data_IF_457309728898
#
_entry.id   IF_457309728898
#
_cell.length_a   1.000
_cell.length_b   1.000
_cell.length_c   1.000
_cell.angle_alpha   90.00
_cell.angle_beta   90.00
_cell.angle_gamma   90.00
#
_symmetry.space_group_name_H-M   'P 1'
#
loop_
_entity.id
_entity.type
_entity.pdbx_description
1 polymer ?
#
# COMPACT_ATOMS: atom_id res chain seq x y z
N UNK A 1 4.15 -5.11 -2.69
CA UNK A 1 4.30 -4.45 -1.83
C UNK A 1 5.86 -4.41 -1.96
N UNK A 2 6.50 -4.32 -2.45
CA UNK A 2 8.02 -4.07 -2.04
C UNK A 2 8.62 -3.11 -0.88
N UNK A 3 8.55 -4.00 0.27
CA UNK A 3 7.92 -3.76 1.40
C UNK A 3 9.17 -2.57 1.75
N UNK A 4 10.14 -2.11 1.43
CA UNK A 4 11.29 -1.62 1.63
C UNK A 4 10.97 0.04 1.14
N UNK A 5 10.50 -0.06 -0.03
CA UNK A 5 10.27 1.15 -0.69
C UNK A 5 9.20 1.25 -0.15
N UNK A 6 7.75 1.31 0.31
CA UNK A 6 6.75 1.72 0.92
C UNK A 6 7.24 1.45 2.32
N UNK A 7 8.12 1.11 3.52
CA UNK A 7 8.68 1.63 4.54
C UNK A 7 9.07 3.01 4.11
N UNK A 8 10.32 3.30 3.47
CA UNK A 8 10.93 4.31 3.33
C UNK A 8 10.11 5.43 3.28
N UNK A 9 9.21 5.37 2.29
CA UNK A 9 7.59 6.61 2.06
C UNK A 9 6.64 6.75 2.98
N UNK A 10 6.56 5.74 3.97
CA UNK A 10 5.81 5.66 5.21
C UNK A 10 6.62 6.67 6.17
N UNK A 11 7.94 6.50 6.22
CA UNK A 11 8.81 7.20 7.17
C UNK A 11 9.04 8.24 7.14
N UNK A 12 9.31 8.70 5.59
CA UNK A 12 9.81 10.14 5.28
C UNK A 12 8.58 11.17 5.06
N UNK A 13 7.50 10.53 5.02
CA UNK A 13 6.13 11.54 4.60
C UNK A 13 5.57 11.68 6.11
N UNK A 14 5.03 10.18 6.90
CA UNK A 14 4.47 10.66 8.05
C UNK A 14 6.00 10.80 9.20
N UNK A 15 6.77 10.63 9.42
CA UNK A 15 7.62 10.54 10.34
C UNK A 15 7.29 9.49 11.39
N UNK A 16 6.49 8.22 11.17
CA UNK A 16 5.94 7.02 11.81
C UNK A 16 6.93 5.72 11.31
N UNK A 17 6.44 4.65 12.25
CA UNK A 17 7.27 3.44 11.68
C UNK A 17 6.47 3.03 10.96
N UNK A 18 6.74 2.31 9.84
CA UNK A 18 5.87 0.89 8.82
C UNK A 18 5.50 -0.03 9.93
N UNK A 19 5.92 -0.15 11.33
CA UNK A 19 5.56 -0.92 11.65
C UNK A 19 4.40 -0.91 12.24
N UNK A 20 4.25 0.28 12.33
CA UNK A 20 2.81 1.05 13.33
C UNK A 20 1.34 0.52 12.54
N UNK A 21 1.58 0.56 11.06
CA UNK A 21 0.55 0.12 10.61
C UNK A 21 0.41 -1.65 9.86
N UNK A 22 0.89 -2.70 10.67
CA UNK A 22 1.01 -3.95 10.59
C UNK A 22 0.22 -4.53 11.52
N UNK A 23 -0.95 -5.24 10.82
CA UNK A 23 -1.54 -6.32 11.76
C UNK A 23 -2.99 -5.27 12.39
N UNK A 24 -3.10 -3.71 11.34
CA UNK A 24 -3.80 -2.99 12.10
C UNK A 24 -4.97 -3.17 11.48
N UNK A 25 -6.08 -3.02 12.32
CA UNK A 25 -8.11 -2.83 11.46
C UNK A 25 -8.03 -4.06 10.96
N UNK A 26 -8.65 -4.01 9.68
CA UNK A 26 -9.39 -4.95 9.10
C UNK A 26 -9.02 -5.06 7.73
N UNK A 27 -7.98 -3.95 7.34
CA UNK A 27 -7.35 -4.14 5.98
C UNK A 27 -5.17 -3.80 6.10
N UNK A 28 -5.22 -3.39 7.41
CA UNK A 28 -3.54 -3.14 6.79
C UNK A 28 -2.79 -4.07 7.54
N UNK A 29 -2.60 -4.93 7.09
CA UNK A 29 -1.83 -6.14 6.69
C UNK A 29 -1.37 -6.88 5.67
N UNK A 30 -1.80 -8.55 6.08
CA UNK A 30 -1.55 -9.31 4.93
C UNK A 30 -3.38 -9.89 5.23
N UNK A 31 -3.69 -9.83 3.60
CA UNK A 31 -5.04 -9.72 3.58
C UNK A 31 -6.09 -8.92 3.12
N UNK A 32 -7.08 -8.58 4.32
CA UNK A 32 -8.29 -7.76 3.88
C UNK A 32 -9.53 -8.68 4.12
N UNK A 33 -10.31 -8.17 4.73
CA UNK A 33 -11.55 -8.60 4.94
C UNK A 33 -12.96 -7.44 5.84
N UNK A 34 -14.01 -7.22 5.33
CA UNK A 34 -14.76 -6.46 6.64
C UNK A 34 -14.82 -5.10 5.90
N UNK A 35 -15.45 -4.27 6.62
CA UNK A 35 -15.45 -2.94 6.34
C UNK A 35 -14.53 -2.20 7.49
N UNK A 36 -13.97 -0.85 6.40
CA UNK A 36 -12.71 -0.63 7.42
C UNK A 36 -13.00 0.18 8.93
N UNK A 37 -12.51 -0.05 9.72
CA UNK A 37 -12.78 0.27 10.93
C UNK A 37 -12.41 2.19 11.54
N UNK A 38 -11.77 2.45 10.56
CA UNK A 38 -11.18 4.02 10.89
C UNK A 38 -10.92 4.35 9.80
N UNK A 39 -10.42 5.74 9.70
CA UNK A 39 -9.46 6.46 8.34
C UNK A 39 -8.02 5.85 8.05
N UNK A 40 -7.16 4.86 9.03
CA UNK A 40 -6.12 4.44 8.47
C UNK A 40 -6.20 3.03 8.23
N UNK A 41 -7.39 2.25 8.64
CA UNK A 41 -7.88 1.23 7.93
C UNK A 41 -8.17 1.18 6.78
N UNK A 42 -9.09 2.48 6.28
CA UNK A 42 -9.31 2.96 5.44
C UNK A 42 -8.45 3.15 4.30
N UNK A 43 -7.35 3.39 4.58
CA UNK A 43 -5.92 4.38 3.74
C UNK A 43 -5.54 2.34 3.03
N UNK A 44 -5.60 1.48 4.28
CA UNK A 44 -5.39 0.20 3.99
C UNK A 44 -6.08 -0.33 3.04
N UNK A 45 -7.33 -0.42 2.98
CA UNK A 45 -8.54 -0.78 2.30
C UNK A 45 -8.36 -0.21 0.50
N UNK A 46 -8.31 0.80 0.73
CA UNK A 46 -7.31 1.61 -0.92
C UNK A 46 -6.19 1.05 -1.46
N UNK A 47 -5.12 1.29 -0.83
CA UNK A 47 -4.03 0.41 -1.45
C UNK A 47 -4.14 -1.25 -1.62
N UNK A 48 -4.85 -1.87 -0.99
CA UNK A 48 -5.21 -3.13 -1.34
C UNK A 48 -6.05 -3.47 -2.40
N UNK A 49 -6.88 -2.34 -3.02
CA UNK A 49 -7.73 -2.30 -4.06
C UNK A 49 -6.79 -1.70 -5.24
N UNK A 50 -6.07 -0.68 -5.18
CA UNK A 50 -4.97 0.20 -6.04
C UNK A 50 -3.79 -0.94 -6.10
N UNK A 51 -3.74 -2.20 -5.19
CA UNK A 51 -2.61 -3.30 -5.98
C UNK A 51 -3.65 -4.72 -6.69
N UNK A 52 -4.78 -4.48 -5.86
CA UNK A 52 -5.55 -5.53 -6.91
C UNK A 52 -5.87 -5.21 -8.52
N UNK A 53 -6.20 -4.33 -8.63
CA UNK A 53 -5.81 -3.12 -10.11
C UNK A 53 -5.01 -3.66 -11.04
N UNK A 54 -3.73 -3.62 -10.41
CA UNK A 54 -2.42 -3.70 -10.72
C UNK A 54 -2.19 -5.05 -11.23
N UNK A 55 -2.76 -5.81 -10.57
CA UNK A 55 -2.97 -7.38 -10.55
C UNK A 55 -3.95 -8.05 -11.74
N UNK A 56 -4.67 -7.53 -11.73
CA UNK A 56 -5.98 -7.41 -13.10
C UNK A 56 -5.60 -7.23 -14.14
N UNK A 57 -5.03 -6.19 -13.94
CA UNK A 57 -4.48 -5.92 -15.38
C UNK A 57 -3.03 -6.48 -16.11
N UNK A 58 -2.34 -7.44 -15.15
CA UNK A 58 -1.51 -8.14 -15.18
C UNK A 58 0.07 -7.50 -15.59
N UNK A 59 0.04 -6.21 -15.08
CA UNK A 59 0.84 -5.27 -15.57
C UNK A 59 2.34 -5.61 -15.15
N UNK A 60 2.43 -6.31 -14.01
CA UNK A 60 3.52 -7.19 -13.52
C UNK A 60 4.19 -8.25 -13.67
N UNK A 61 2.98 -9.13 -14.90
CA UNK A 61 3.14 -10.77 -15.04
C UNK A 61 2.57 -11.58 -14.30
N UNK A 62 3.63 -11.82 -12.90
CA UNK A 62 2.45 -13.03 -12.25
C UNK A 62 2.26 -12.31 -10.81
N UNK A 63 1.10 -12.20 -10.53
CA UNK A 63 0.60 -11.31 -9.30
C UNK A 63 1.49 -11.35 -8.15
N UNK A 64 2.38 -12.18 -7.20
CA UNK A 64 3.30 -12.39 -6.48
C UNK A 64 4.14 -11.29 -7.03
N UNK A 65 4.77 -10.47 -7.96
CA UNK A 65 5.27 -9.54 -8.47
C UNK A 65 5.62 -8.12 -7.57
N UNK A 66 4.09 -7.96 -7.44
CA UNK A 66 4.01 -7.09 -6.86
C UNK A 66 4.03 -6.65 -5.13
N UNK A 67 5.00 -7.58 -4.75
CA UNK A 67 5.69 -7.74 -3.76
C UNK A 67 7.35 -8.00 -3.44
N UNK A 68 7.52 -8.20 -4.76
CA UNK A 68 9.64 -8.22 -4.93
C UNK A 68 9.88 -6.77 -6.11
N UNK A 69 9.18 -6.37 -6.55
CA UNK A 69 9.62 -5.50 -7.23
C UNK A 69 9.48 -4.15 -7.17
N UNK A 70 10.81 -3.72 -7.62
CA UNK A 70 11.11 -2.42 -6.78
C UNK A 70 11.24 -0.86 -7.39
N UNK A 71 11.17 -0.18 -7.23
CA UNK A 71 10.68 0.85 -7.88
C UNK A 71 11.77 2.62 -7.61
N UNK A 72 11.41 3.35 -8.50
CA UNK A 72 12.27 4.48 -8.10
C UNK A 72 11.34 5.27 -7.65
N UNK A 73 11.67 6.25 -6.36
CA UNK A 73 11.39 7.40 -5.77
C UNK A 73 12.08 8.24 -5.12
N UNK A 74 11.46 9.47 -4.53
CA UNK A 74 12.20 10.71 -4.16
C UNK A 74 11.28 10.79 -3.11
N UNK A 75 11.04 10.32 -1.97
CA UNK A 75 9.84 10.07 -0.62
C UNK A 75 8.35 9.92 -1.43
N UNK A 76 7.57 10.25 -1.18
CA UNK A 76 6.52 10.08 -1.89
C UNK A 76 6.46 10.25 -3.32
N UNK A 77 7.20 10.73 -4.24
CA UNK A 77 7.42 11.26 -5.56
C UNK A 77 7.88 10.34 -6.24
N UNK A 78 7.24 9.99 -6.78
CA UNK A 78 7.27 8.81 -7.86
C UNK A 78 8.40 9.00 -9.27
N UNK A 79 9.26 8.47 -9.77
CA UNK A 79 9.86 8.81 -10.63
C UNK A 79 9.18 8.69 -12.00
N UNK A 80 9.30 9.18 -13.21
CA UNK A 80 8.35 8.70 -14.55
C UNK A 80 9.08 7.60 -15.06
N UNK A 81 8.27 6.96 -15.89
CA UNK A 81 8.43 5.58 -16.68
C UNK A 81 10.05 6.08 -17.92
N UNK A 82 9.73 7.34 -17.81
CA UNK A 82 11.15 7.59 -18.98
C UNK A 82 12.72 7.25 -17.90
N UNK A 83 12.81 7.16 -16.61
CA UNK A 83 13.77 6.83 -15.76
C UNK A 83 13.86 5.67 -15.53
N UNK A 84 13.04 4.79 -16.68
CA UNK A 84 13.34 3.26 -16.18
C UNK A 84 14.30 3.07 -17.96
N UNK A 85 15.19 2.14 -18.17
CA UNK A 85 15.42 1.52 -19.38
C UNK A 85 14.15 1.15 -20.36
N UNK A 86 14.17 1.66 -21.24
CA UNK A 86 12.87 0.80 -22.65
C UNK A 86 12.73 -0.50 -22.89
N UNK A 87 14.22 -0.96 -22.66
CA UNK A 87 13.78 -2.40 -22.40
C UNK A 87 13.34 -3.06 -21.28
N UNK A 88 13.24 -2.29 -19.84
CA UNK A 88 12.25 -3.00 -18.71
C UNK A 88 10.77 -3.12 -18.99
N UNK A 89 10.75 -4.64 -19.42
CA UNK A 89 8.98 -4.89 -19.99
C UNK A 89 8.18 -4.46 -18.60
N UNK A 90 8.66 -4.35 -17.12
CA UNK A 90 7.63 -4.05 -16.02
C UNK A 90 7.41 -2.46 -15.90
N UNK A 91 8.27 -1.74 -16.48
CA UNK A 91 8.56 0.06 -15.84
C UNK A 91 7.30 -0.01 -15.72
N UNK A 92 6.33 0.28 -16.49
CA UNK A 92 4.71 0.32 -16.09
C UNK A 92 4.51 0.01 -14.54
N UNK A 93 4.19 -1.68 -14.16
CA UNK A 93 4.47 -1.89 -13.28
C UNK A 93 5.20 -0.90 -12.00
N UNK A 94 5.94 -1.02 -12.33
CA UNK A 94 7.01 -0.21 -11.15
C UNK A 94 6.24 1.29 -10.30
N UNK A 95 6.14 1.81 -12.02
CA UNK A 95 5.22 3.03 -12.18
C UNK A 95 4.01 3.76 -11.23
N UNK A 96 3.26 2.60 -11.45
CA UNK A 96 1.78 1.90 -10.68
C UNK A 96 2.10 1.86 -9.53
N UNK A 97 3.07 1.01 -8.82
CA UNK A 97 3.30 0.49 -7.53
C UNK A 97 3.69 1.12 -7.02
N UNK A 98 4.44 2.39 -7.28
CA UNK A 98 4.72 3.78 -6.76
C UNK A 98 3.86 4.08 -6.47
N UNK A 99 2.88 4.38 -7.24
CA UNK A 99 2.04 5.59 -6.98
C UNK A 99 1.05 5.14 -5.90
N UNK A 100 0.73 4.19 -6.14
CA UNK A 100 -0.27 2.92 -4.88
C UNK A 100 0.66 3.31 -3.55
N UNK A 101 1.63 3.29 -3.01
CA UNK A 101 2.39 2.88 -2.10
C UNK A 101 2.50 4.92 -1.80
N UNK A 102 2.71 5.53 -2.78
CA UNK A 102 2.89 7.15 -2.53
C UNK A 102 1.59 7.30 -1.65
N UNK A 103 -0.30 7.24 -2.55
CA UNK A 103 -0.96 7.52 -2.08
C UNK A 103 -0.95 6.92 -0.91
N UNK A 104 -1.03 5.66 -0.12
CA UNK A 104 -1.17 5.14 0.88
C UNK A 104 -0.50 6.09 2.20
N UNK A 105 0.81 6.49 1.37
CA UNK A 105 1.46 6.92 2.81
C UNK A 105 1.32 8.64 2.62
N UNK A 106 0.69 9.62 1.91
CA UNK A 106 -0.04 10.32 2.24
C UNK A 106 -1.25 10.78 3.00
N UNK A 107 -2.18 9.67 2.35
CA UNK A 107 -3.78 8.96 3.41
C UNK A 107 -3.16 8.73 4.21
N UNK A 108 -1.87 8.20 5.13
CA UNK A 108 -1.58 7.66 6.33
C UNK A 108 -0.90 9.19 7.23
N UNK A 109 -0.86 10.09 6.30
CA UNK A 109 -0.14 11.45 7.18
C UNK A 109 -1.51 12.02 7.44
N UNK A 110 -2.70 12.16 7.02
CA UNK A 110 -3.54 12.99 7.07
C UNK A 110 -4.92 12.03 8.22
N UNK A 111 -4.72 10.72 8.38
CA UNK A 111 -5.91 9.98 9.10
C UNK A 111 -4.64 9.71 10.04
N UNK A 112 -6.03 9.81 11.36
CA UNK A 112 -5.32 9.42 12.39
C UNK A 112 -5.33 8.07 12.89
N UNK A 113 -4.46 7.39 13.70
CA UNK A 113 -3.98 6.60 14.15
C UNK A 113 -4.42 6.06 15.76
N UNK A 114 -5.09 5.23 15.75
CA UNK A 114 -5.64 4.66 17.04
C UNK A 114 -5.23 3.07 17.34
N UNK A 115 -4.27 3.59 18.45
CA UNK A 115 -3.66 2.50 18.81
C UNK A 115 -4.42 1.19 19.58
N UNK A 116 -5.73 1.41 19.74
CA UNK A 116 -6.86 0.30 19.89
C UNK A 116 -7.01 -0.35 19.26
N UNK A 117 -6.80 -0.50 17.91
CA UNK A 117 -6.59 -1.11 16.80
C UNK A 117 -5.37 -1.71 16.19
N UNK A 118 -4.04 -1.59 16.82
CA UNK A 118 -2.98 -2.51 16.63
C UNK A 118 -3.56 -4.06 17.30
N UNK A 119 -2.65 -4.74 16.59
CA UNK A 119 -3.10 -6.06 16.63
C UNK A 119 -4.34 -6.62 16.44
N UNK A 120 -5.03 -6.13 15.66
CA UNK A 120 -6.64 -6.25 15.72
C UNK A 120 -7.14 -7.67 15.11
N UNK A 121 -7.83 -8.47 15.81
CA UNK A 121 -8.33 -9.82 15.82
C UNK A 121 -9.34 -9.39 14.13
N UNK A 122 -8.48 -10.21 13.30
CA UNK A 122 -9.37 -10.49 12.12
C UNK A 122 -10.60 -10.50 11.84
N UNK A 123 -11.09 -12.09 12.83
CA UNK A 123 -12.25 -12.31 13.25
C UNK A 123 -13.10 -11.74 13.33
N UNK A 124 -13.09 -10.52 13.89
CA UNK A 124 -14.15 -9.61 14.23
C UNK A 124 -14.18 -8.92 12.88
N UNK A 125 -13.44 -8.91 12.04
CA UNK A 125 -14.41 -7.80 10.94
C UNK A 125 -15.02 -8.53 10.28
N UNK A 126 -16.41 -7.84 10.17
CA UNK A 126 -17.67 -7.86 9.18
C UNK A 126 -18.08 -6.67 8.32
N UNK A 127 -18.58 -7.39 7.58
CA UNK A 127 -19.42 -6.00 6.64
C UNK A 127 -20.57 -5.32 7.46
N UNK A 128 -20.78 -4.54 8.18
CA UNK A 128 -21.40 -3.43 7.98
C UNK A 128 -22.31 -2.88 6.93
N UNK A 129 -23.32 -3.51 6.71
CA UNK A 129 -24.39 -3.05 6.04
C UNK A 129 -24.49 -1.75 5.80
N UNK A 130 -24.51 -0.90 4.54
CA UNK A 130 -25.27 0.04 4.18
C UNK A 130 -26.67 0.49 4.70
#
# INVERSE_FOLDING_TARGET
>A
RSLDNFRKMIGCHTGNSAFDYIDYGCWCGLGGNGSPLDETDECCYIHDKCYDDIIARSTCGYSFQVYFRDYKHSCTRCEPLSSYPSDDYYRECRVDLCKCDSEAAKCFKQARFNPDLEDYDNSKCKNTKA
#
